data_IF_235074125897
#
_entry.id   IF_235074125897
#
_cell.length_a   1.000
_cell.length_b   1.000
_cell.length_c   1.000
_cell.angle_alpha   90.00
_cell.angle_beta   90.00
_cell.angle_gamma   90.00
#
_symmetry.space_group_name_H-M   'P 1'
#
loop_
_entity.id
_entity.type
_entity.pdbx_description
1 polymer ?
#
# COMPACT_ATOMS: atom_id res chain seq x y z
N UNK A 1 -44.26 -1.54 29.28
CA UNK A 1 -43.62 -2.82 29.00
C UNK A 1 -44.09 -3.76 29.35
N UNK A 2 -44.11 -4.59 28.16
CA UNK A 2 -44.94 -6.01 28.26
C UNK A 2 -44.21 -6.72 28.83
N UNK A 3 -45.41 -7.86 29.61
CA UNK A 3 -44.68 -9.21 30.30
C UNK A 3 -43.13 -9.85 30.11
N UNK A 4 -43.38 -10.00 28.40
CA UNK A 4 -42.23 -11.00 27.51
C UNK A 4 -40.83 -10.34 28.13
N UNK A 5 -40.70 -8.94 27.67
CA UNK A 5 -39.86 -8.05 27.50
C UNK A 5 -39.03 -7.88 28.92
N UNK A 6 -39.71 -8.27 30.14
CA UNK A 6 -39.32 -8.14 31.54
C UNK A 6 -38.72 -9.36 31.71
N UNK A 7 -39.39 -10.44 31.19
CA UNK A 7 -38.45 -11.75 31.48
C UNK A 7 -37.36 -11.98 30.28
N UNK A 8 -37.12 -11.74 29.46
CA UNK A 8 -36.09 -11.35 28.52
C UNK A 8 -34.54 -10.57 29.46
N UNK A 9 -34.70 -9.49 29.70
CA UNK A 9 -33.91 -8.95 30.66
C UNK A 9 -33.67 -9.55 32.00
N UNK A 10 -34.52 -10.15 32.99
CA UNK A 10 -34.15 -10.83 33.75
C UNK A 10 -33.27 -12.36 33.45
N UNK A 11 -33.76 -12.95 32.27
CA UNK A 11 -32.86 -13.97 31.98
C UNK A 11 -31.45 -13.76 31.74
N UNK A 12 -31.17 -12.55 31.39
CA UNK A 12 -29.81 -12.25 31.15
C UNK A 12 -28.97 -11.67 32.18
N UNK A 13 -29.91 -11.35 32.99
CA UNK A 13 -29.34 -11.28 34.32
C UNK A 13 -28.93 -12.50 35.31
N UNK A 14 -29.84 -13.60 35.09
CA UNK A 14 -29.89 -14.54 35.93
C UNK A 14 -28.44 -16.09 35.35
N UNK A 15 -27.95 -15.47 33.37
CA UNK A 15 -27.00 -16.33 33.30
C UNK A 15 -25.64 -15.57 32.53
N UNK A 16 -25.62 -14.58 33.72
CA UNK A 16 -24.92 -12.98 32.97
C UNK A 16 -23.43 -14.07 32.13
N UNK A 17 -22.84 -14.93 32.74
CA UNK A 17 -21.50 -15.45 32.29
C UNK A 17 -21.48 -15.79 30.69
N UNK A 18 -22.56 -16.65 30.50
CA UNK A 18 -23.13 -17.00 29.15
C UNK A 18 -23.43 -16.08 28.50
N UNK A 19 -24.48 -14.70 28.62
CA UNK A 19 -24.61 -13.37 27.67
C UNK A 19 -23.48 -12.88 27.20
N UNK A 20 -22.25 -12.86 28.35
CA UNK A 20 -21.41 -11.93 28.35
C UNK A 20 -20.15 -12.73 26.92
N UNK A 21 -20.20 -14.23 27.86
CA UNK A 21 -19.64 -14.67 26.35
C UNK A 21 -19.92 -14.90 24.83
N UNK A 22 -21.66 -14.72 24.60
CA UNK A 22 -22.22 -14.53 23.76
C UNK A 22 -21.90 -13.14 22.94
N UNK A 23 -22.35 -11.54 23.83
CA UNK A 23 -21.57 -10.58 23.68
C UNK A 23 -20.35 -10.28 22.89
N UNK A 24 -19.79 -11.08 23.62
CA UNK A 24 -18.36 -11.31 23.45
C UNK A 24 -17.62 -12.01 22.18
N UNK A 25 -18.08 -13.02 21.57
CA UNK A 25 -17.88 -13.84 20.55
C UNK A 25 -18.12 -12.75 19.69
N UNK A 26 -19.53 -12.41 19.46
CA UNK A 26 -20.19 -11.51 18.44
C UNK A 26 -19.64 -10.03 18.33
N UNK A 27 -19.32 -9.64 19.75
CA UNK A 27 -18.06 -8.05 19.18
C UNK A 27 -16.92 -8.49 18.74
N UNK A 28 -16.45 -9.95 19.11
CA UNK A 28 -14.74 -10.23 18.13
C UNK A 28 -15.19 -10.18 17.17
N UNK A 29 -16.19 -10.96 16.90
CA UNK A 29 -16.05 -11.36 14.77
C UNK A 29 -16.36 -9.70 13.94
N UNK A 30 -17.51 -8.72 14.71
CA UNK A 30 -17.75 -7.85 13.99
C UNK A 30 -16.65 -6.89 14.29
N UNK A 31 -15.73 -6.50 15.24
CA UNK A 31 -14.56 -5.69 15.65
C UNK A 31 -13.70 -6.20 14.68
N UNK A 32 -13.29 -7.68 14.28
CA UNK A 32 -12.18 -7.86 13.77
C UNK A 32 -12.27 -7.50 12.22
N UNK A 33 -13.62 -7.94 11.69
CA UNK A 33 -14.39 -7.90 10.51
C UNK A 33 -13.88 -6.05 10.20
N UNK A 34 -15.08 -5.25 10.41
CA UNK A 34 -14.56 -3.70 11.20
C UNK A 34 -13.54 -3.31 10.70
N UNK A 35 -12.47 -3.75 11.56
CA UNK A 35 -10.94 -3.10 11.82
C UNK A 35 -10.21 -3.59 10.23
N UNK A 36 -10.80 -4.54 9.67
CA UNK A 36 -10.27 -5.07 8.56
C UNK A 36 -10.48 -4.46 6.96
N UNK A 37 -11.90 -4.24 7.14
CA UNK A 37 -12.55 -3.11 6.28
C UNK A 37 -12.14 -1.52 6.51
N UNK A 38 -11.63 -1.11 7.77
CA UNK A 38 -11.63 0.47 8.09
C UNK A 38 -10.10 0.21 7.71
N UNK A 39 -9.26 -0.71 7.91
CA UNK A 39 -7.55 -0.44 7.76
C UNK A 39 -7.74 -0.27 6.28
N UNK A 40 -8.20 -1.33 5.16
CA UNK A 40 -8.86 -1.43 3.34
C UNK A 40 -8.70 0.09 3.24
N UNK A 41 -9.93 0.90 3.92
CA UNK A 41 -10.44 1.89 3.54
C UNK A 41 -9.02 3.01 3.36
N UNK A 42 -8.77 2.87 4.56
CA UNK A 42 -7.54 4.02 5.17
C UNK A 42 -6.37 3.49 4.40
N UNK A 43 -5.88 2.36 3.87
CA UNK A 43 -4.41 2.42 3.25
C UNK A 43 -4.68 3.14 1.96
N UNK A 44 -5.50 2.36 1.17
CA UNK A 44 -5.62 2.23 0.19
C UNK A 44 -5.75 4.21 -0.30
N UNK A 45 -6.76 4.67 0.18
CA UNK A 45 -6.71 6.52 0.61
C UNK A 45 -5.29 6.53 0.39
N UNK A 46 -4.44 6.50 1.73
CA UNK A 46 -3.09 7.25 1.94
C UNK A 46 -1.98 6.73 1.33
N UNK A 47 -2.22 5.61 1.18
CA UNK A 47 -1.44 5.36 -0.91
C UNK A 47 -1.46 6.18 -1.65
N UNK A 48 -2.56 5.85 -2.09
CA UNK A 48 -2.70 6.70 -3.43
C UNK A 48 -2.38 8.67 -3.40
N UNK A 49 -3.30 9.09 -2.19
CA UNK A 49 -2.84 10.57 -2.01
C UNK A 49 -1.04 10.51 -1.93
N UNK A 50 -0.74 10.14 -0.87
CA UNK A 50 0.89 9.92 -0.57
C UNK A 50 1.37 10.09 -2.06
N UNK A 51 1.01 8.90 -2.76
CA UNK A 51 1.60 8.83 -4.35
C UNK A 51 1.17 10.16 -5.26
N UNK A 52 0.03 10.40 -5.24
CA UNK A 52 -0.01 12.01 -6.00
C UNK A 52 0.54 13.21 -5.37
N UNK A 53 0.70 13.41 -4.26
CA UNK A 53 1.32 14.25 -3.48
C UNK A 53 3.57 14.12 -4.25
N UNK A 54 3.30 13.10 -4.49
CA UNK A 54 5.07 13.17 -5.22
C UNK A 54 5.04 13.58 -6.76
N UNK A 55 3.51 14.01 -6.98
CA UNK A 55 3.64 14.35 -8.67
C UNK A 55 4.11 13.02 -10.08
N UNK A 56 3.69 12.39 -9.36
CA UNK A 56 3.65 11.16 -10.12
C UNK A 56 3.86 11.26 -11.72
N UNK A 57 5.16 10.73 -12.26
CA UNK A 57 5.07 10.05 -14.32
C UNK A 57 3.61 9.89 -14.53
N UNK A 58 3.40 10.73 -15.60
CA UNK A 58 2.10 10.07 -16.55
C UNK A 58 2.71 8.96 -17.34
N UNK A 59 3.64 9.52 -17.97
CA UNK A 59 4.41 8.46 -18.73
C UNK A 59 5.99 7.98 -18.56
N UNK A 60 6.37 6.86 -18.32
CA UNK A 60 8.11 7.02 -18.20
C UNK A 60 8.41 5.98 -19.85
N UNK A 61 9.23 6.76 -20.54
CA UNK A 61 9.57 6.53 -21.72
C UNK A 61 11.22 5.81 -21.40
N UNK A 62 11.41 5.26 -22.11
CA UNK A 62 13.27 4.78 -21.61
C UNK A 62 13.83 4.64 -23.23
N UNK A 63 14.63 5.28 -23.30
CA UNK A 63 15.07 5.57 -24.73
C UNK A 63 17.12 5.39 -24.18
N UNK A 64 17.46 5.43 -25.58
CA UNK A 64 18.69 5.13 -25.58
C UNK A 64 19.88 6.11 -25.02
N UNK A 65 19.69 7.11 -25.30
CA UNK A 65 20.28 8.25 -24.71
C UNK A 65 19.17 9.57 -24.66
N UNK A 66 19.22 10.21 -23.49
CA UNK A 66 18.62 11.53 -23.33
C UNK A 66 19.35 12.87 -23.12
N UNK A 67 19.53 13.69 -23.57
CA UNK A 67 20.15 14.86 -23.56
C UNK A 67 18.93 16.32 -23.21
N UNK A 68 20.04 17.35 -22.94
CA UNK A 68 19.17 18.74 -22.70
C UNK A 68 18.25 18.96 -24.07
N UNK A 69 18.70 18.84 -25.15
CA UNK A 69 18.18 19.42 -26.40
C UNK A 69 16.80 18.52 -26.10
N UNK A 70 17.20 17.49 -26.36
CA UNK A 70 16.06 16.61 -26.85
C UNK A 70 14.83 16.96 -25.46
N UNK A 71 15.05 17.14 -23.98
CA UNK A 71 14.28 17.28 -23.52
C UNK A 71 13.14 18.94 -23.92
N UNK A 72 14.22 19.66 -24.09
CA UNK A 72 13.80 21.33 -24.38
C UNK A 72 12.59 20.86 -25.50
N UNK A 73 13.16 19.74 -26.64
CA UNK A 73 12.11 19.51 -27.64
C UNK A 73 10.53 18.92 -26.90
N UNK A 74 11.04 18.31 -26.23
CA UNK A 74 9.46 17.74 -25.98
C UNK A 74 8.71 18.74 -24.99
N UNK A 75 9.63 19.35 -24.20
CA UNK A 75 9.08 20.86 -23.58
C UNK A 75 7.96 21.81 -24.47
N UNK A 76 8.22 21.67 -25.86
CA UNK A 76 7.72 22.44 -26.93
C UNK A 76 6.41 21.77 -27.19
N UNK A 77 5.83 20.15 -26.81
CA UNK A 77 4.93 19.92 -27.24
C UNK A 77 3.63 20.39 -25.97
N UNK A 78 2.75 20.75 -26.68
CA UNK A 78 1.90 21.56 -25.55
C UNK A 78 0.83 20.92 -24.88
N UNK A 79 0.52 19.32 -25.40
CA UNK A 79 0.11 18.30 -24.28
C UNK A 79 1.23 18.05 -23.13
N UNK A 80 2.30 18.72 -23.14
CA UNK A 80 3.43 18.32 -21.85
C UNK A 80 3.33 19.05 -21.13
N UNK A 81 3.22 18.98 -19.81
CA UNK A 81 3.60 19.99 -18.82
C UNK A 81 4.93 20.06 -18.33
N UNK A 82 5.38 18.89 -18.00
CA UNK A 82 6.64 18.96 -17.89
C UNK A 82 7.53 17.71 -18.76
N UNK A 83 8.74 17.45 -18.24
CA UNK A 83 9.67 16.23 -18.82
C UNK A 83 11.02 16.11 -17.96
N UNK A 84 11.24 15.26 -17.42
CA UNK A 84 12.64 15.13 -16.24
C UNK A 84 13.43 14.15 -16.63
N UNK A 85 14.41 14.04 -17.15
CA UNK A 85 15.49 12.96 -17.01
C UNK A 85 15.80 12.10 -16.01
N UNK A 86 15.94 10.47 -16.27
CA UNK A 86 16.95 9.95 -15.10
C UNK A 86 17.68 8.80 -15.45
N UNK A 87 18.25 7.89 -15.02
CA UNK A 87 18.73 6.76 -15.04
C UNK A 87 18.56 5.88 -13.86
N UNK A 88 18.33 4.43 -14.42
CA UNK A 88 18.25 3.28 -13.27
C UNK A 88 19.28 2.29 -13.68
N UNK A 89 20.12 2.12 -12.82
CA UNK A 89 21.37 1.04 -12.89
C UNK A 89 20.87 0.39 -11.63
N UNK A 90 21.12 -0.90 -12.48
CA UNK A 90 21.36 -2.44 -11.30
C UNK A 90 22.26 -3.14 -10.96
N UNK A 91 22.80 -3.51 -9.52
CA UNK A 91 23.97 -3.51 -9.08
C UNK A 91 23.86 -4.29 -7.47
N UNK A 92 24.66 -4.16 -7.33
CA UNK A 92 24.37 -5.03 -5.63
C UNK A 92 25.39 -4.24 -4.58
N UNK A 93 25.12 -4.46 -3.50
CA UNK A 93 25.62 -3.80 -2.18
C UNK A 93 25.91 -5.02 -1.43
N UNK A 94 26.67 -4.76 -0.93
CA UNK A 94 27.85 -5.08 0.21
C UNK A 94 27.22 -5.12 1.55
N UNK A 95 26.33 -6.40 2.03
CA UNK A 95 25.36 -6.38 3.21
C UNK A 95 25.86 -7.26 4.53
N UNK A 96 26.93 -6.69 4.63
CA UNK A 96 27.97 -7.69 5.46
C UNK A 96 28.83 -8.84 4.95
N UNK A 97 29.66 -8.99 5.60
CA UNK A 97 30.79 -10.01 5.28
C UNK A 97 31.13 -10.17 4.03
N UNK A 98 30.16 -10.96 2.91
CA UNK A 98 30.12 -11.96 2.07
C UNK A 98 28.67 -11.84 1.45
N UNK A 99 28.10 -11.08 2.00
CA UNK A 99 26.50 -11.17 1.78
C UNK A 99 26.33 -9.82 0.82
N UNK A 100 25.86 -10.31 -0.49
CA UNK A 100 25.11 -9.38 -1.46
C UNK A 100 23.54 -9.25 -1.35
N UNK A 101 23.22 -8.11 -1.96
CA UNK A 101 21.99 -7.97 -2.35
C UNK A 101 22.09 -7.09 -3.24
N UNK A 102 20.62 -7.14 -4.14
CA UNK A 102 20.52 -6.53 -5.18
C UNK A 102 20.17 -5.02 -4.99
N UNK A 103 20.77 -4.48 -6.09
CA UNK A 103 20.75 -2.56 -5.58
C UNK A 103 19.84 -2.14 -7.04
N UNK A 104 19.20 -1.57 -7.02
CA UNK A 104 18.56 -0.17 -7.83
C UNK A 104 18.86 0.88 -7.02
N UNK A 105 20.03 1.19 -8.44
CA UNK A 105 20.20 2.71 -7.95
C UNK A 105 19.48 3.91 -8.93
N UNK A 106 19.31 5.04 -8.68
CA UNK A 106 18.47 5.90 -9.57
C UNK A 106 19.15 7.02 -9.22
N UNK A 107 19.58 7.57 -10.86
CA UNK A 107 20.38 8.49 -10.68
C UNK A 107 19.17 9.53 -11.36
N UNK A 108 20.07 10.65 -10.03
CA UNK A 108 18.58 12.25 -10.24
C UNK A 108 19.99 13.38 -11.04
N UNK A 109 19.38 13.88 -12.02
CA UNK A 109 19.89 15.38 -12.67
C UNK A 109 20.03 15.91 -11.67
N UNK A 110 19.31 16.80 -11.21
CA UNK A 110 19.34 17.88 -9.77
C UNK A 110 18.32 17.60 -8.59
N UNK A 111 18.69 17.82 -7.69
CA UNK A 111 18.59 16.87 -5.96
C UNK A 111 17.57 18.29 -6.08
N UNK A 112 17.88 19.84 -6.36
CA UNK A 112 17.46 21.12 -6.19
C UNK A 112 15.93 21.17 -7.06
N UNK A 113 15.87 20.37 -8.03
CA UNK A 113 14.39 20.77 -8.58
C UNK A 113 14.10 19.15 -9.57
N UNK A 114 13.47 19.04 -8.67
CA UNK A 114 13.00 17.31 -8.76
C UNK A 114 11.51 17.47 -8.54
N UNK A 115 11.23 17.62 -10.19
CA UNK A 115 9.03 18.07 -10.28
C UNK A 115 8.03 16.95 -10.25
N UNK A 116 9.02 15.91 -10.79
CA UNK A 116 8.03 14.66 -11.14
C UNK A 116 8.38 13.36 -10.06
N UNK A 117 7.95 12.95 -9.99
CA UNK A 117 8.05 11.62 -8.46
C UNK A 117 9.26 12.18 -7.55
N UNK A 118 8.69 13.27 -6.79
CA UNK A 118 9.46 14.01 -5.53
C UNK A 118 9.64 12.62 -4.98
N UNK A 119 10.84 13.19 -4.15
CA UNK A 119 11.30 12.42 -3.14
C UNK A 119 11.14 13.23 -2.19
N UNK A 120 11.39 12.76 -0.61
CA UNK A 120 11.49 13.22 0.66
C UNK A 120 12.52 12.94 1.19
N UNK A 121 13.04 13.57 1.84
CA UNK A 121 14.83 13.88 2.85
C UNK A 121 14.16 13.47 4.24
N UNK A 122 14.69 12.52 4.75
CA UNK A 122 14.24 11.90 6.09
C UNK A 122 15.31 12.94 6.88
N UNK A 123 16.65 11.84 6.68
CA UNK A 123 17.40 12.11 7.48
C UNK A 123 18.73 12.37 7.17
N UNK A 124 19.94 13.11 7.58
CA UNK A 124 21.42 13.25 7.00
C UNK A 124 21.25 14.49 6.00
N UNK A 125 22.12 14.13 4.98
CA UNK A 125 23.03 15.64 4.05
C UNK A 125 21.68 15.09 2.52
N UNK A 126 21.34 16.17 2.24
CA UNK A 126 20.41 16.40 1.05
C UNK A 126 20.89 17.78 0.09
N UNK A 127 21.36 17.99 -0.77
CA UNK A 127 21.68 16.39 -1.88
C UNK A 127 23.02 15.41 -1.42
N UNK A 128 22.91 13.94 -1.73
CA UNK A 128 24.39 13.25 -1.54
C UNK A 128 25.55 14.06 -2.79
N UNK A 129 26.21 14.53 -2.02
CA UNK A 129 27.69 14.17 -2.57
C UNK A 129 28.11 13.40 -3.45
N UNK A 130 29.36 14.05 -4.67
CA UNK A 130 30.25 12.95 -4.79
C UNK A 130 30.97 11.84 -4.14
N UNK A 131 30.34 10.64 -4.82
CA UNK A 131 30.63 9.47 -3.56
C UNK A 131 30.07 9.53 -2.79
N UNK A 132 28.75 10.01 -2.71
CA UNK A 132 27.80 9.26 -1.76
C UNK A 132 26.80 8.91 -2.15
N UNK A 133 25.95 8.16 -1.32
CA UNK A 133 24.54 7.49 -1.68
C UNK A 133 23.52 8.00 -0.40
N UNK A 134 22.20 7.93 -1.15
CA UNK A 134 21.26 8.43 -0.42
C UNK A 134 20.49 6.40 -0.16
N UNK A 135 20.33 6.39 0.50
CA UNK A 135 19.37 5.13 1.08
C UNK A 135 17.71 5.54 1.15
N UNK A 136 17.30 4.46 0.39
CA UNK A 136 15.12 4.69 1.06
C UNK A 136 15.20 3.45 2.35
N UNK A 137 14.40 4.70 3.20
CA UNK A 137 14.30 4.43 4.77
C UNK A 137 13.88 2.92 5.06
N UNK A 138 13.15 2.29 3.62
CA UNK A 138 12.72 1.09 4.22
C UNK A 138 14.04 0.07 3.49
N UNK A 139 15.01 0.49 3.05
CA UNK A 139 16.01 -0.37 2.87
C UNK A 139 17.23 -0.70 3.73
N UNK A 140 17.17 0.37 4.39
CA UNK A 140 18.43 0.32 5.16
C UNK A 140 18.57 -1.34 6.33
N UNK A 141 17.45 -1.71 6.66
CA UNK A 141 17.40 -3.26 7.08
C UNK A 141 18.10 -4.36 5.84
N UNK A 142 17.76 -3.96 4.87
CA UNK A 142 18.28 -4.88 3.60
C UNK A 142 19.45 -5.18 3.67
N UNK A 143 20.43 -3.34 3.69
CA UNK A 143 21.38 -2.94 3.41
C UNK A 143 21.99 -3.64 4.35
N UNK A 144 21.62 -3.71 5.52
CA UNK A 144 22.53 -3.67 6.93
C UNK A 144 23.38 -2.59 7.66
N UNK A 145 23.01 -1.52 6.98
CA UNK A 145 23.71 0.06 7.12
C UNK A 145 23.26 1.23 7.70
N UNK A 146 23.88 2.36 8.13
CA UNK A 146 23.25 2.90 8.55
C UNK A 146 24.49 4.29 8.37
N UNK A 147 23.50 5.40 8.23
CA UNK A 147 24.39 6.69 7.69
C UNK A 147 25.42 7.13 9.26
N UNK A 148 26.50 7.10 7.68
CA UNK A 148 27.65 7.46 8.35
C UNK A 148 28.52 6.38 7.66
N UNK A 149 27.93 5.13 7.50
CA UNK A 149 28.77 4.22 6.89
C UNK A 149 29.22 4.36 5.49
N UNK A 150 30.16 3.28 5.08
CA UNK A 150 30.82 3.10 3.82
C UNK A 150 30.34 1.41 3.37
N UNK A 151 29.71 1.74 2.31
CA UNK A 151 29.29 0.64 1.48
C UNK A 151 29.84 0.46 0.38
N UNK A 152 30.00 -1.04 0.21
CA UNK A 152 30.64 -1.30 -1.05
C UNK A 152 29.19 -1.47 -1.93
N UNK A 153 29.55 -0.76 -3.63
CA UNK A 153 28.59 -1.14 -4.16
C UNK A 153 29.28 -1.78 -5.58
N UNK A 154 28.73 -2.57 -6.37
CA UNK A 154 29.30 -3.10 -7.46
C UNK A 154 28.18 -2.41 -8.46
N UNK A 155 28.08 -2.53 -10.09
CA UNK A 155 27.67 -2.49 -10.73
C UNK A 155 27.36 -3.79 -11.96
N UNK A 156 27.13 -3.21 -12.92
CA UNK A 156 26.85 -4.66 -14.27
C UNK A 156 28.55 -4.75 -14.71
N UNK A 157 29.22 -3.54 -14.99
CA UNK A 157 30.69 -3.59 -15.06
C UNK A 157 31.65 -4.55 -13.61
N UNK A 158 31.29 -4.76 -12.81
CA UNK A 158 32.23 -5.76 -11.96
C UNK A 158 33.04 -5.25 -10.71
N UNK A 159 33.30 -3.70 -11.30
CA UNK A 159 34.03 -3.02 -10.02
C UNK A 159 33.29 -2.56 -9.37
N UNK A 160 33.98 -3.10 -7.91
CA UNK A 160 34.27 -2.58 -6.22
C UNK A 160 34.30 -1.30 -5.77
N UNK A 161 33.33 -0.58 -5.55
CA UNK A 161 33.32 1.30 -5.35
C UNK A 161 33.16 1.08 -3.50
N UNK A 162 33.47 2.02 -2.70
CA UNK A 162 33.19 2.56 -1.43
C UNK A 162 32.43 3.80 -1.58
N UNK A 163 30.84 3.80 -1.14
CA UNK A 163 30.11 4.94 -1.41
C UNK A 163 29.88 5.26 0.48
N UNK A 164 30.04 6.27 0.42
CA UNK A 164 29.32 7.17 2.05
C UNK A 164 27.91 7.00 1.80
N UNK A 165 27.41 6.38 2.88
CA UNK A 165 25.95 6.52 3.10
C UNK A 165 25.54 7.94 3.61
N UNK A 166 25.36 9.15 3.10
CA UNK A 166 25.16 10.32 3.53
C UNK A 166 23.97 10.61 4.05
N UNK A 167 22.74 10.01 3.98
CA UNK A 167 21.20 10.19 3.93
C UNK A 167 20.03 9.27 3.94
N UNK A 168 19.02 9.18 4.38
CA UNK A 168 17.72 8.77 4.34
C UNK A 168 16.66 9.13 2.93
N UNK A 169 16.03 9.09 2.79
CA UNK A 169 15.10 9.29 1.78
C UNK A 169 13.95 8.10 1.92
N UNK A 170 12.71 8.78 1.60
CA UNK A 170 11.37 8.39 1.50
C UNK A 170 11.27 8.35 -0.33
N UNK A 171 11.05 7.33 -1.11
CA UNK A 171 10.22 7.35 -2.56
C UNK A 171 9.22 6.68 -2.38
N UNK A 172 8.00 7.29 -2.40
CA UNK A 172 6.65 6.63 -2.04
C UNK A 172 6.52 5.85 -3.24
N UNK A 173 6.90 5.89 -4.64
CA UNK A 173 6.88 4.92 -5.69
C UNK A 173 7.47 3.87 -5.84
N UNK A 174 8.30 3.64 -4.67
CA UNK A 174 8.94 2.13 -4.45
C UNK A 174 8.20 0.94 -3.76
N UNK A 175 8.29 -0.49 -4.27
CA UNK A 175 7.99 -1.57 -2.76
C UNK A 175 8.77 -1.31 -2.21
N UNK A 176 8.29 -2.04 -0.85
CA UNK A 176 9.11 -2.18 0.39
C UNK A 176 9.87 -2.88 -0.03
N UNK A 177 11.40 -2.56 0.89
CA UNK A 177 12.51 -3.37 0.56
C UNK A 177 12.72 -4.02 0.54
N UNK A 178 12.11 -4.75 2.17
CA UNK A 178 11.57 -6.03 2.86
C UNK A 178 11.12 -6.86 2.06
N UNK A 179 10.32 -6.80 1.53
CA UNK A 179 9.48 -7.54 0.73
C UNK A 179 10.18 -8.13 -0.30
N UNK A 180 10.69 -7.46 -1.20
CA UNK A 180 11.24 -7.59 -2.37
C UNK A 180 13.00 -7.79 -2.18
N UNK A 181 13.39 -7.96 -0.93
CA UNK A 181 14.85 -7.88 -0.62
C UNK A 181 15.36 -7.25 -1.42
N UNK A 182 15.32 -6.11 -2.46
CA UNK A 182 15.97 -5.12 -2.63
C UNK A 182 16.81 -3.80 -1.98
N UNK A 183 17.44 -3.17 -2.49
CA UNK A 183 17.84 -1.72 -1.66
C UNK A 183 18.19 -1.04 -3.09
N UNK A 184 16.63 -0.08 -2.61
CA UNK A 184 16.94 1.29 -3.05
C UNK A 184 17.57 2.23 -3.03
N UNK A 185 18.20 2.67 -3.62
CA UNK A 185 19.84 4.03 -3.57
C UNK A 185 19.74 4.85 -4.97
N UNK A 186 20.44 6.40 -4.18
CA UNK A 186 19.95 7.59 -4.63
C UNK A 186 21.11 7.90 -4.98
N UNK A 187 21.94 8.22 -6.34
CA UNK A 187 23.52 8.79 -6.53
C UNK A 187 23.30 10.24 -7.88
N UNK A 188 24.10 10.93 -7.68
CA UNK A 188 24.15 11.71 -8.32
C UNK A 188 25.19 11.45 -9.68
N UNK A 189 25.02 11.92 -10.84
CA UNK A 189 26.09 11.51 -11.84
C UNK A 189 27.03 11.39 -11.67
N UNK A 190 27.81 12.32 -11.08
CA UNK A 190 29.27 11.93 -10.86
C UNK A 190 29.37 10.76 -10.09
N UNK A 191 28.58 10.72 -9.38
CA UNK A 191 28.75 9.35 -8.13
C UNK A 191 28.76 8.09 -9.61
N UNK A 192 27.96 8.20 -10.27
CA UNK A 192 27.87 6.99 -11.38
C UNK A 192 28.59 6.93 -11.76
N UNK A 193 29.05 7.80 -12.67
CA UNK A 193 30.98 7.72 -12.80
C UNK A 193 32.21 7.24 -12.74
N UNK A 194 32.15 7.36 -10.96
CA UNK A 194 32.91 7.02 -10.29
C UNK A 194 32.57 5.29 -10.35
N UNK A 195 31.06 5.22 -9.95
CA UNK A 195 30.73 3.75 -9.90
C UNK A 195 31.51 3.18 -11.34
N UNK A 196 32.26 3.64 -12.55
CA UNK A 196 32.51 3.24 -13.81
C UNK A 196 31.26 3.06 -14.87
N UNK A 197 30.10 3.40 -14.46
CA UNK A 197 29.15 3.62 -15.27
C UNK A 197 29.26 4.94 -16.53
N UNK A 198 28.64 4.92 -17.90
CA UNK A 198 28.56 6.03 -18.45
C UNK A 198 28.03 7.52 -18.15
N UNK A 199 27.81 8.49 -18.06
CA UNK A 199 27.24 9.20 -17.66
C UNK A 199 25.93 9.80 -18.87
N UNK A 200 25.21 9.11 -18.55
CA UNK A 200 23.93 9.47 -19.73
C UNK A 200 22.68 9.06 -18.98
N UNK A 201 21.45 9.77 -19.16
CA UNK A 201 20.18 9.10 -18.52
C UNK A 201 19.48 8.70 -19.77
N UNK A 202 18.88 8.00 -19.67
CA UNK A 202 17.75 6.64 -20.71
C UNK A 202 16.48 6.18 -19.96
N UNK A 203 16.01 7.01 -19.20
CA UNK A 203 14.62 7.22 -18.83
C UNK A 203 14.31 8.64 -19.12
N UNK A 204 13.19 8.82 -19.74
CA UNK A 204 12.01 10.33 -19.46
C UNK A 204 10.79 10.13 -18.93
N UNK A 205 10.89 10.80 -17.33
CA UNK A 205 9.31 11.18 -17.28
C UNK A 205 8.95 12.14 -17.68
N UNK A 206 7.42 11.94 -17.69
CA UNK A 206 6.89 13.28 -18.46
C UNK A 206 5.53 13.40 -18.18
N UNK A 207 4.93 14.26 -17.56
CA UNK A 207 4.14 14.90 -17.40
C UNK A 207 3.00 15.10 -18.35
N UNK A 208 1.89 15.06 -18.22
CA UNK A 208 0.91 15.49 -19.45
C UNK A 208 0.31 17.09 -18.90
N UNK A 209 -0.56 17.79 -19.42
CA UNK A 209 -0.30 18.87 -19.12
C UNK A 209 -2.29 18.61 -18.63
N UNK A 210 -3.07 17.96 -19.33
CA UNK A 210 -4.51 17.93 -19.38
C UNK A 210 -5.15 16.76 -19.10
N UNK A 211 -6.07 16.39 -18.74
CA UNK A 211 -6.45 14.95 -18.53
C UNK A 211 -5.55 13.81 -17.76
N UNK A 212 -4.64 14.25 -16.92
CA UNK A 212 -3.47 13.54 -15.85
C UNK A 212 -4.14 11.97 -15.47
N UNK A 213 -5.74 11.76 -15.30
CA UNK A 213 -6.27 10.56 -15.15
C UNK A 213 -6.81 9.68 -16.14
N UNK A 214 -6.72 10.49 -17.44
CA UNK A 214 -7.46 9.47 -18.49
C UNK A 214 -6.47 8.95 -18.95
N UNK A 215 -6.44 7.56 -19.12
CA UNK A 215 -5.25 6.35 -20.16
C UNK A 215 -5.25 7.03 -20.87
N UNK A 216 -5.98 7.04 -21.89
CA UNK A 216 -5.94 6.99 -23.13
C UNK A 216 -5.47 8.74 -23.83
N UNK A 217 -5.54 9.45 -23.09
CA UNK A 217 -5.30 10.55 -23.17
C UNK A 217 -3.45 10.24 -23.28
N UNK A 218 -3.21 9.87 -21.98
CA UNK A 218 -2.10 9.78 -21.68
C UNK A 218 -0.98 8.88 -22.26
N UNK A 219 -1.66 7.90 -23.15
CA UNK A 219 -0.89 6.96 -23.90
C UNK A 219 -1.11 7.44 -25.72
N UNK A 220 -2.05 8.13 -25.88
CA UNK A 220 -1.89 9.01 -26.73
C UNK A 220 -0.73 10.03 -26.82
N UNK A 221 -0.29 10.93 -26.16
CA UNK A 221 0.78 12.31 -25.43
C UNK A 221 1.50 11.50 -25.77
N UNK A 222 1.92 10.29 -25.34
CA UNK A 222 3.38 8.97 -24.63
C UNK A 222 3.30 9.09 -26.12
N UNK A 223 2.29 8.40 -27.26
CA UNK A 223 3.21 7.94 -28.48
C UNK A 223 3.20 9.52 -29.42
N UNK A 224 2.60 10.85 -29.33
CA UNK A 224 3.37 11.54 -29.98
C UNK A 224 4.94 11.93 -30.12
N UNK A 225 5.42 11.61 -28.14
CA UNK A 225 6.55 11.91 -27.69
C UNK A 225 7.46 10.71 -28.41
N UNK A 226 7.03 9.38 -28.24
CA UNK A 226 7.58 8.89 -28.64
C UNK A 226 8.74 9.09 -30.18
N UNK A 227 7.27 9.65 -31.05
CA UNK A 227 7.40 9.65 -32.96
C UNK A 227 8.06 11.39 -32.66
N UNK A 228 8.06 12.30 -31.66
CA UNK A 228 9.27 12.94 -31.64
C UNK A 228 10.40 12.74 -31.47
N UNK A 229 11.17 11.70 -30.26
CA UNK A 229 12.23 10.93 -30.30
C UNK A 229 12.98 10.27 -31.39
N UNK A 230 11.80 9.55 -31.69
CA UNK A 230 12.24 8.63 -32.77
C UNK A 230 12.53 9.25 -33.90
N UNK A 231 11.91 10.43 -34.74
CA UNK A 231 12.46 11.46 -35.68
C UNK A 231 13.78 12.56 -35.44
N UNK A 232 14.32 12.17 -34.05
CA UNK A 232 15.24 12.87 -34.07
C UNK A 232 16.86 11.98 -33.86
N UNK A 233 16.24 10.67 -34.42
CA UNK A 233 17.33 9.44 -34.46
C UNK A 233 17.30 8.71 -33.19
N UNK A 234 16.90 8.68 -32.17
CA UNK A 234 16.65 8.09 -30.37
C UNK A 234 16.04 7.21 -31.24
N UNK A 235 16.48 5.96 -30.46
CA UNK A 235 15.78 4.71 -30.12
C UNK A 235 14.57 4.58 -28.94
N UNK A 236 13.53 4.78 -29.18
CA UNK A 236 12.49 4.45 -27.85
C UNK A 236 12.12 3.11 -27.59
N UNK A 237 13.11 2.04 -26.63
CA UNK A 237 13.13 0.80 -26.25
C UNK A 237 11.64 0.15 -25.49
N UNK A 238 11.11 1.46 -25.08
CA UNK A 238 10.04 1.37 -24.12
C UNK A 238 8.83 2.25 -23.82
N UNK A 239 7.81 2.05 -23.73
CA UNK A 239 6.74 3.17 -23.19
C UNK A 239 6.38 2.69 -22.25
N UNK A 240 5.86 3.28 -20.80
CA UNK A 240 5.56 2.81 -19.75
C UNK A 240 4.39 3.64 -19.43
N UNK A 241 3.10 3.21 -19.18
CA UNK A 241 2.02 4.09 -18.56
C UNK A 241 1.52 3.51 -17.91
N UNK A 242 1.74 4.03 -16.44
CA UNK A 242 1.11 3.56 -14.76
C UNK A 242 -0.23 3.60 -15.15
N UNK A 243 -0.81 3.09 -14.26
CA UNK A 243 -2.44 3.22 -13.70
C UNK A 243 -2.27 4.68 -13.26
N UNK A 244 -3.25 5.35 -13.89
CA UNK A 244 -3.31 6.89 -13.43
C UNK A 244 -3.90 6.83 -12.22
N UNK A 245 -3.52 7.89 -11.19
CA UNK A 245 -4.03 8.27 -9.77
C UNK A 245 -3.61 6.87 -8.80
N UNK A 246 -3.23 5.88 -8.96
CA UNK A 246 -2.65 4.77 -8.47
C UNK A 246 -1.27 4.66 -8.20
N UNK A 247 -1.28 4.11 -6.85
CA UNK A 247 0.15 3.66 -6.44
C UNK A 247 0.70 2.11 -7.59
N UNK A 248 1.60 2.19 -7.79
CA UNK A 248 2.22 1.02 -8.42
C UNK A 248 2.14 -0.16 -7.76
N UNK A 249 1.89 -0.20 -6.93
CA UNK A 249 1.79 -1.65 -6.05
C UNK A 249 0.47 -1.66 -5.19
N UNK A 250 -0.77 -0.91 -5.57
CA UNK A 250 -1.94 -0.77 -5.70
C UNK A 250 -2.95 -1.94 -5.39
N UNK A 251 -1.79 -3.06 -6.54
CA UNK A 251 -3.07 -3.69 -7.27
C UNK A 251 -2.41 -5.42 -5.91
N UNK A 252 -0.97 -5.49 -5.71
CA UNK A 252 -0.81 -6.43 -4.59
C UNK A 252 -1.25 -6.24 -3.37
N UNK A 253 -1.19 -4.82 -2.74
CA UNK A 253 -1.94 -4.28 -1.95
C UNK A 253 -3.08 -4.90 -1.53
N UNK A 254 -4.07 -4.55 -3.41
CA UNK A 254 -5.58 -5.15 -2.98
C UNK A 254 -5.90 -6.47 -2.96
N UNK A 255 -4.86 -7.58 -3.42
CA UNK A 255 -5.05 -8.53 -3.16
C UNK A 255 -4.84 -9.74 -2.08
N UNK A 256 -3.81 -8.46 -1.18
CA UNK A 256 -3.49 -8.64 0.30
C UNK A 256 -4.64 -8.89 0.97
N UNK A 257 -5.11 -7.41 0.82
CA UNK A 257 -6.18 -6.86 1.58
C UNK A 257 -7.85 -7.57 1.13
N UNK A 258 -7.93 -8.01 0.13
CA UNK A 258 -8.73 -8.80 -0.59
C UNK A 258 -8.54 -10.25 0.31
N UNK A 259 -7.21 -11.24 0.89
CA UNK A 259 -7.33 -12.23 1.54
C UNK A 259 -7.58 -11.86 2.56
N UNK A 260 -6.89 -11.04 3.67
CA UNK A 260 -7.94 -10.35 5.05
C UNK A 260 -9.35 -10.33 5.13
N UNK A 261 -9.86 -9.48 4.31
CA UNK A 261 -10.94 -9.12 4.44
C UNK A 261 -11.62 -11.09 4.11
N UNK A 262 -11.76 -11.76 3.57
CA UNK A 262 -12.18 -13.03 3.43
C UNK A 262 -11.37 -14.06 5.03
N UNK A 263 -10.77 -13.33 5.55
CA UNK A 263 -10.42 -14.30 6.80
C UNK A 263 -11.57 -13.11 7.59
N UNK A 264 -11.36 -12.22 7.65
CA UNK A 264 -12.39 -11.49 8.48
C UNK A 264 -13.93 -11.99 8.22
N UNK A 265 -14.13 -12.27 6.96
CA UNK A 265 -15.91 -13.04 6.66
C UNK A 265 -15.73 -14.05 6.82
N UNK A 266 -15.07 -15.07 7.05
CA UNK A 266 -14.83 -16.27 8.17
C UNK A 266 -15.26 -16.21 9.27
N UNK A 267 -14.18 -15.17 10.31
CA UNK A 267 -14.61 -14.93 11.92
C UNK A 267 -15.85 -14.78 12.02
N UNK A 268 -16.22 -13.83 10.73
CA UNK A 268 -18.03 -13.35 10.97
C UNK A 268 -18.84 -14.51 10.84
N UNK A 269 -19.18 -15.60 10.23
CA UNK A 269 -19.67 -16.24 9.69
C UNK A 269 -19.63 -17.60 11.18
N UNK A 270 -17.94 -17.74 11.55
CA UNK A 270 -17.90 -18.45 12.88
C UNK A 270 -18.75 -18.26 13.80
N UNK A 271 -18.34 -16.48 13.90
CA UNK A 271 -18.91 -16.12 15.16
C UNK A 271 -20.78 -16.09 15.09
N UNK A 272 -21.33 -16.12 13.93
CA UNK A 272 -22.82 -16.34 13.45
C UNK A 272 -22.96 -18.03 13.86
N UNK A 273 -22.27 -18.53 13.26
CA UNK A 273 -22.58 -20.35 13.96
C UNK A 273 -22.43 -20.61 15.54
N UNK A 274 -21.78 -19.81 16.43
CA UNK A 274 -21.67 -19.79 17.99
C UNK A 274 -22.58 -19.01 18.02
N UNK A 275 -23.70 -18.63 17.61
CA UNK A 275 -24.50 -17.41 18.27
C UNK A 275 -25.31 -18.51 18.05
N UNK A 276 -26.03 -19.25 16.56
CA UNK A 276 -26.98 -20.05 16.38
C UNK A 276 -26.75 -21.16 17.92
N UNK A 277 -25.71 -22.07 17.23
CA UNK A 277 -25.24 -23.11 18.27
C UNK A 277 -26.05 -22.60 20.35
N UNK A 278 -25.78 -21.62 20.46
CA UNK A 278 -25.67 -21.24 21.74
C UNK A 278 -27.18 -20.64 22.11
N UNK A 279 -27.84 -19.65 21.02
CA UNK A 279 -29.51 -19.60 21.20
C UNK A 279 -29.92 -21.01 21.27
N UNK A 280 -29.74 -21.99 20.46
CA UNK A 280 -29.89 -23.48 20.33
C UNK A 280 -30.48 -24.19 21.57
N UNK A 281 -29.00 -24.19 22.34
CA UNK A 281 -29.08 -24.55 24.15
C UNK A 281 -29.05 -23.93 24.93
N UNK A 282 -29.88 -22.52 24.63
CA UNK A 282 -30.72 -21.75 25.93
C UNK A 282 -32.12 -22.48 25.49
N UNK A 283 -32.44 -22.19 24.09
CA UNK A 283 -34.07 -22.62 23.77
C UNK A 283 -33.82 -23.94 24.10
N UNK A 284 -33.07 -25.42 24.47
CA UNK A 284 -33.25 -26.37 24.68
C UNK A 284 -33.22 -26.38 26.36
N UNK A 285 -32.76 -25.97 26.82
CA UNK A 285 -33.07 -25.34 28.81
C UNK A 285 -34.02 -24.97 28.99
N UNK A 286 -35.13 -24.07 27.94
CA UNK A 286 -36.20 -23.60 28.47
C UNK A 286 -37.38 -24.34 27.92
N UNK A 287 -37.20 -25.08 27.41
CA UNK A 287 -38.49 -26.43 27.00
C UNK A 287 -39.44 -26.44 27.72
N UNK A 288 -39.44 -26.77 28.97
CA UNK A 288 -39.95 -26.63 30.38
C UNK A 288 -41.09 -25.72 29.91
N UNK A 289 -40.57 -24.29 29.75
CA UNK A 289 -40.65 -22.88 29.86
C UNK A 289 -42.36 -22.71 28.52
N UNK A 290 -41.22 -22.96 27.69
CA UNK A 290 -41.88 -22.91 25.95
C UNK A 290 -43.34 -23.65 26.59
N UNK A 291 -43.37 -25.10 26.87
CA UNK A 291 -43.99 -25.68 27.16
C UNK A 291 -45.32 -25.23 28.21
N UNK A 292 -44.94 -24.49 29.25
CA UNK A 292 -46.35 -23.73 29.73
C UNK A 292 -46.70 -22.40 29.04
N UNK A 293 -45.92 -22.14 28.47
CA UNK A 293 -46.21 -21.10 27.56
C UNK A 293 -47.68 -21.14 26.39
N UNK A 294 -47.21 -22.57 25.68
CA UNK A 294 -47.86 -23.37 24.77
C UNK A 294 -49.38 -23.66 25.38
N UNK A 295 -49.25 -24.23 26.86
CA UNK A 295 -50.44 -24.50 27.61
C UNK A 295 -51.49 -23.59 27.81
N UNK A 296 -51.16 -22.52 28.20
CA UNK A 296 -52.03 -21.12 28.52
C UNK A 296 -51.93 -20.69 27.43
N UNK A 297 -51.70 -20.71 25.75
CA UNK A 297 -52.43 -20.58 24.75
C UNK A 297 -51.54 -19.51 24.00
N UNK A 298 -49.83 -19.51 23.91
CA UNK A 298 -49.11 -19.13 22.86
C UNK A 298 -48.75 -19.34 21.71
N UNK A 299 -48.61 -18.97 21.13
CA UNK A 299 -48.82 -18.73 19.57
C UNK A 299 -47.50 -19.51 19.38
N UNK A 300 -47.34 -20.31 18.26
CA UNK A 300 -45.61 -20.43 18.45
C UNK A 300 -44.69 -19.50 18.01
N UNK A 301 -45.68 -18.35 16.64
CA UNK A 301 -45.00 -16.92 16.39
C UNK A 301 -44.81 -16.12 17.46
N UNK A 302 -45.85 -16.11 18.85
CA UNK A 302 -45.55 -14.87 19.95
C UNK A 302 -44.32 -15.66 20.54
N UNK A 303 -44.27 -17.03 20.46
CA UNK A 303 -42.85 -17.46 21.48
C UNK A 303 -41.07 -17.02 20.53
N UNK A 304 -41.45 -17.26 19.26
CA UNK A 304 -40.38 -17.13 18.21
C UNK A 304 -39.90 -15.44 18.33
N UNK A 305 -40.88 -14.74 18.06
CA UNK A 305 -40.61 -13.26 18.41
C UNK A 305 -40.33 -12.72 20.05
N UNK A 306 -40.33 -13.65 20.94
CA UNK A 306 -39.39 -13.15 22.35
C UNK A 306 -38.12 -13.27 21.80
N UNK A 307 -37.75 -14.68 21.59
CA UNK A 307 -36.00 -15.61 21.35
C UNK A 307 -35.49 -14.43 19.91
N UNK A 308 -36.36 -14.04 19.16
CA UNK A 308 -35.69 -12.96 17.76
C UNK A 308 -35.61 -12.27 18.66
N UNK A 309 -36.03 -11.30 19.92
CA UNK A 309 -35.85 -10.30 20.31
C UNK A 309 -34.40 -10.31 20.99
N UNK A 310 -34.85 -11.23 21.76
CA UNK A 310 -33.39 -11.88 22.40
C UNK A 310 -31.90 -11.73 21.99
N UNK A 311 -32.08 -12.86 20.57
CA UNK A 311 -31.18 -12.43 19.70
C UNK A 311 -30.57 -11.22 19.13
N UNK A 312 -31.34 -10.00 18.77
CA UNK A 312 -31.46 -8.81 18.43
C UNK A 312 -31.05 -7.72 19.38
N UNK A 313 -31.47 -8.20 20.42
CA UNK A 313 -30.35 -7.45 21.69
C UNK A 313 -29.28 -7.77 21.95
N UNK A 314 -29.17 -9.09 22.01
CA UNK A 314 -27.34 -9.48 21.82
C UNK A 314 -26.60 -9.28 21.21
N UNK A 315 -26.87 -8.75 20.22
CA UNK A 315 -26.52 -8.51 18.21
C UNK A 315 -26.27 -7.01 18.39
N UNK A 316 -27.36 -6.17 19.22
CA UNK A 316 -27.43 -4.68 19.08
C UNK A 316 -26.18 -4.43 20.37
N UNK A 317 -26.08 -5.10 21.94
CA UNK A 317 -25.12 -5.00 22.31
C UNK A 317 -23.93 -5.28 22.24
N UNK A 318 -23.60 -6.45 21.19
CA UNK A 318 -22.59 -6.66 20.83
C UNK A 318 -21.57 -5.76 20.08
N UNK A 319 -22.60 -4.97 19.18
CA UNK A 319 -22.07 -3.72 18.19
C UNK A 319 -21.67 -2.50 18.97
N UNK A 320 -22.28 -2.28 20.22
CA UNK A 320 -22.12 -1.30 21.33
C UNK A 320 -20.72 -1.65 21.38
N UNK A 321 -20.16 -2.72 22.33
CA UNK A 321 -19.10 -3.22 22.73
C UNK A 321 -18.41 -3.42 21.70
N UNK A 322 -18.36 -3.61 20.27
CA UNK A 322 -17.50 -3.72 18.90
C UNK A 322 -16.87 -2.70 18.36
N UNK A 323 -17.77 -1.27 18.87
CA UNK A 323 -16.87 0.15 18.74
C UNK A 323 -16.07 0.25 19.29
N UNK A 324 -14.74 0.62 19.33
CA UNK A 324 -13.57 1.46 19.95
C UNK A 324 -13.63 2.62 20.37
#
# INVERSE_FOLDING_TARGET
MTTPWKKAIRDFWTERARTALVVFAIALGISAFASVLSSYAILTRELDRGYLDTNPASAVLRVDKIDDELVGAILQNPEVSDAEPRRTVTGQIKAGPVQWRNLVLFVVKDYGDIRISKLQPEAGAWPPATGEILIERDAFQVAKAKIGDNVTVKTANGKERQLLVSGSVHDVGQAQARMENIVYGYVNLPTLVQLGEEPYFDRLNILVRNNQFDREHIERVAAEVKTLIEGRGRLVKDVNVPSPGKHPHSDLTGILLLAMSSFGLFVLLLSGILVVNLLTALMASQVRQIGVMKAIGGTRWRIARIYFGQALFLGLAAVVVSIP
#
